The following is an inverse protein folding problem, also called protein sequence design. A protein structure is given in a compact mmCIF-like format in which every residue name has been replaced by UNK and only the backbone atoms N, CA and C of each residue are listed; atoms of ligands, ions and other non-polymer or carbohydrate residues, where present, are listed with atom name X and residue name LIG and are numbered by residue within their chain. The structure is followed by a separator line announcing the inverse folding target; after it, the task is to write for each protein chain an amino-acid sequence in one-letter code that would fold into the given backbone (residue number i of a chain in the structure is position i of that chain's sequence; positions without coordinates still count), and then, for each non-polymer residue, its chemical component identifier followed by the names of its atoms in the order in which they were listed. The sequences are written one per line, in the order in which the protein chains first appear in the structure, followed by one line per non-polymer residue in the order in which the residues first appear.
data_IF_339099235692
#
_entry.id   IF_339099235692
#
_cell.length_a   1.000
_cell.length_b   1.000
_cell.length_c   1.000
_cell.angle_alpha   90.00
_cell.angle_beta   90.00
_cell.angle_gamma   90.00
#
_symmetry.space_group_name_H-M   'P 1'
#
loop_
_entity.id
_entity.type
_entity.pdbx_description
1 polymer ?
#
# COMPACT_ATOMS: atom_id res chain seq x y z
N UNK A 1 -25.31 3.05 12.33
CA UNK A 1 -25.15 2.77 10.94
C UNK A 1 -24.18 3.76 10.09
N UNK A 2 -24.79 4.85 9.93
CA UNK A 2 -23.83 6.10 9.91
C UNK A 2 -22.54 6.19 9.35
N UNK A 3 -22.06 5.38 11.04
CA UNK A 3 -20.77 5.78 11.16
C UNK A 3 -19.64 4.71 11.06
N UNK A 4 -20.66 3.75 10.70
CA UNK A 4 -19.83 2.28 10.30
C UNK A 4 -19.48 2.67 8.48
N UNK A 5 -20.73 2.98 7.95
CA UNK A 5 -20.76 3.27 6.30
C UNK A 5 -19.17 4.62 6.30
N UNK A 6 -19.72 5.21 7.07
CA UNK A 6 -18.36 6.55 6.97
C UNK A 6 -17.14 5.99 7.32
N UNK A 7 -16.76 4.99 8.39
CA UNK A 7 -15.67 4.82 8.41
C UNK A 7 -15.00 3.98 6.83
N UNK A 8 -15.90 2.54 6.67
CA UNK A 8 -15.27 1.98 5.36
C UNK A 8 -14.97 2.47 4.06
N UNK A 9 -15.90 3.61 4.20
CA UNK A 9 -15.15 5.00 3.16
C UNK A 9 -14.20 5.17 3.36
N UNK A 10 -14.35 6.15 4.76
CA UNK A 10 -12.54 6.35 4.64
C UNK A 10 -11.50 5.94 4.50
N UNK A 11 -11.75 4.12 5.28
CA UNK A 11 -10.55 3.69 4.49
C UNK A 11 -10.56 2.86 3.09
N UNK A 12 -11.19 3.48 2.57
CA UNK A 12 -11.19 2.99 1.18
C UNK A 12 -11.74 1.66 0.72
N UNK A 13 -12.78 0.87 1.76
CA UNK A 13 -12.83 -0.69 2.01
C UNK A 13 -12.57 -1.52 0.27
N UNK A 14 -13.07 -0.50 -0.89
CA UNK A 14 -12.87 -1.82 -2.17
C UNK A 14 -11.50 -1.66 -2.40
N UNK A 15 -10.76 -1.31 -2.24
CA UNK A 15 -9.28 -1.35 -2.81
C UNK A 15 -8.67 -1.98 -1.76
N UNK A 16 -9.02 -2.08 -0.52
CA UNK A 16 -8.40 -2.70 0.59
C UNK A 16 -8.71 -4.13 0.04
N UNK A 17 -9.65 -4.76 -0.29
CA UNK A 17 -10.27 -5.81 -0.88
C UNK A 17 -9.80 -6.15 -2.06
N UNK A 18 -9.15 -5.33 -3.40
CA UNK A 18 -8.23 -5.43 -4.34
C UNK A 18 -6.85 -6.07 -3.65
N UNK A 19 -6.05 -5.00 -2.66
CA UNK A 19 -5.63 -5.37 -1.73
C UNK A 19 -4.86 -7.41 -1.96
N UNK A 20 -6.10 -7.72 -0.84
CA UNK A 20 -6.09 -9.13 -0.04
C UNK A 20 -6.18 -10.34 -1.41
N UNK A 21 -7.27 -9.60 -2.34
CA UNK A 21 -7.14 -10.93 -3.55
C UNK A 21 -6.24 -10.37 -4.50
N UNK A 22 -5.16 -9.44 -4.41
CA UNK A 22 -3.87 -9.42 -5.55
C UNK A 22 -3.06 -10.31 -4.82
N UNK A 23 -3.01 -10.03 -3.19
CA UNK A 23 -1.74 -10.92 -2.40
C UNK A 23 -2.41 -12.53 -2.45
N UNK A 24 -3.17 -13.08 -2.09
CA UNK A 24 -4.18 -14.36 -2.54
C UNK A 24 -3.72 -15.07 -3.73
N UNK A 25 -3.73 -14.02 -5.00
CA UNK A 25 -4.03 -14.65 -6.32
C UNK A 25 -2.44 -14.93 -6.30
N UNK A 26 -1.30 -14.48 -6.14
CA UNK A 26 -0.33 -14.13 -6.38
C UNK A 26 0.13 -15.38 -5.09
N UNK A 27 0.14 -15.64 -4.46
CA UNK A 27 0.33 -16.60 -3.38
C UNK A 27 -0.10 -18.29 -4.25
N UNK A 28 -1.52 -18.22 -3.97
CA UNK A 28 -2.22 -19.48 -4.67
C UNK A 28 -1.84 -19.58 -5.63
N UNK A 29 -1.90 -19.07 -7.03
CA UNK A 29 -1.23 -18.98 -8.32
C UNK A 29 -0.37 -18.70 -8.96
N UNK A 30 0.31 -18.55 -7.92
CA UNK A 30 2.04 -17.69 -8.89
C UNK A 30 2.92 -18.58 -7.84
N UNK A 31 3.32 -18.68 -6.64
CA UNK A 31 3.82 -18.93 -5.29
C UNK A 31 3.84 -20.40 -5.19
N UNK A 32 2.65 -20.87 -4.62
CA UNK A 32 2.40 -22.55 -4.59
C UNK A 32 2.16 -23.22 -5.56
N UNK A 33 2.12 -22.54 -7.09
CA UNK A 33 2.61 -23.80 -8.29
C UNK A 33 3.61 -23.69 -8.59
N UNK A 34 4.41 -22.52 -8.71
CA UNK A 34 5.89 -22.66 -8.80
C UNK A 34 6.53 -24.01 -8.26
N UNK A 35 6.25 -24.23 -6.80
CA UNK A 35 6.98 -24.76 -5.32
C UNK A 35 6.19 -25.86 -5.37
N UNK A 36 5.40 -26.78 -6.19
CA UNK A 36 4.86 -27.78 -6.49
C UNK A 36 5.22 -29.20 -5.88
N UNK A 37 5.19 -29.05 -4.55
CA UNK A 37 5.86 -30.36 -3.89
C UNK A 37 7.04 -29.98 -2.97
N UNK A 38 7.22 -28.88 -2.96
CA UNK A 38 8.49 -28.67 -2.17
C UNK A 38 6.92 -28.89 -0.53
N UNK A 39 8.47 -29.17 0.53
CA UNK A 39 7.43 -29.51 1.70
C UNK A 39 7.49 -27.64 1.93
N UNK A 40 6.21 -27.24 2.18
CA UNK A 40 6.17 -25.59 2.85
C UNK A 40 6.65 -25.08 4.27
N UNK A 41 7.46 -24.23 4.41
CA UNK A 41 7.71 -24.21 5.34
C UNK A 41 7.01 -23.98 6.78
N UNK A 42 7.05 -24.41 8.24
CA UNK A 42 6.16 -24.74 8.99
C UNK A 42 5.41 -23.76 9.67
N UNK A 43 5.65 -22.16 8.85
CA UNK A 43 4.07 -21.13 9.09
C UNK A 43 4.30 -20.46 8.12
N UNK A 44 4.59 -20.91 7.12
CA UNK A 44 4.12 -20.32 6.10
C UNK A 44 2.48 -19.57 5.81
N UNK A 45 1.94 -20.10 6.20
CA UNK A 45 0.71 -19.91 5.87
C UNK A 45 -0.06 -18.79 6.75
N UNK A 46 0.92 -18.47 7.99
CA UNK A 46 0.37 -17.66 9.22
C UNK A 46 1.72 -16.54 8.46
N UNK A 47 2.87 -16.62 8.27
CA UNK A 47 3.33 -15.05 7.69
C UNK A 47 2.57 -14.80 6.72
N UNK A 48 2.07 -15.23 5.60
CA UNK A 48 1.52 -14.85 4.66
C UNK A 48 0.43 -14.14 5.10
N UNK A 49 -0.83 -14.76 6.05
CA UNK A 49 -1.87 -13.54 6.82
C UNK A 49 -0.96 -12.62 7.66
N UNK A 50 -0.34 -12.81 8.12
CA UNK A 50 -0.18 -12.03 9.20
C UNK A 50 0.63 -10.44 8.01
N UNK A 51 1.27 -10.99 6.81
CA UNK A 51 1.51 -9.87 5.86
C UNK A 51 0.60 -9.45 5.27
N UNK A 52 -0.57 -10.20 4.75
CA UNK A 52 -1.69 -9.69 4.22
C UNK A 52 -2.41 -8.71 5.34
N UNK A 53 -2.60 -9.11 6.48
CA UNK A 53 -3.33 -8.22 7.43
C UNK A 53 -2.05 -6.54 7.25
N UNK A 54 -0.96 -6.93 7.83
CA UNK A 54 -0.14 -5.83 7.72
C UNK A 54 -0.20 -4.54 6.35
N UNK A 55 -0.24 -5.62 5.29
CA UNK A 55 -0.47 -4.58 3.98
C UNK A 55 -1.66 -3.90 4.08
N UNK A 56 -3.07 -4.59 4.64
CA UNK A 56 -3.96 -3.77 4.31
C UNK A 56 -4.15 -2.63 5.70
N UNK A 57 -3.71 -2.80 6.67
CA UNK A 57 -3.71 -1.58 7.93
C UNK A 57 -2.45 -1.48 7.56
N UNK A 58 -1.63 -1.01 6.76
CA UNK A 58 -0.81 0.30 6.27
C UNK A 58 -1.66 1.14 5.30
N UNK A 59 -1.96 0.32 4.22
CA UNK A 59 -2.79 1.02 3.57
C UNK A 59 -4.03 1.67 4.03
N UNK A 60 -4.88 1.01 4.43
CA UNK A 60 -6.15 1.64 5.37
C UNK A 60 -5.50 3.17 5.72
N UNK A 61 -4.41 2.98 6.63
CA UNK A 61 -3.46 3.91 7.78
C UNK A 61 -3.34 5.40 6.15
N UNK A 62 -3.01 5.05 5.11
CA UNK A 62 -2.43 5.61 4.42
C UNK A 62 -3.58 6.31 3.58
N UNK A 63 -4.79 6.04 3.45
CA UNK A 63 -5.95 6.35 3.07
C UNK A 63 -6.72 7.72 3.58
N UNK A 64 -6.48 7.48 5.04
CA UNK A 64 -7.47 7.90 6.31
C UNK A 64 -6.33 9.43 6.55
N UNK A 65 -4.98 9.30 6.09
CA UNK A 65 -3.90 9.85 6.54
C UNK A 65 -4.33 11.60 5.21
N UNK A 66 -4.56 10.41 3.85
CA UNK A 66 -4.89 11.64 2.80
C UNK A 66 -6.12 12.06 2.14
N UNK A 67 -7.11 11.31 2.83
CA UNK A 67 -8.23 12.12 3.24
C UNK A 67 -8.15 12.86 4.45
N UNK A 68 -7.43 13.26 5.44
CA UNK A 68 -6.83 14.16 6.36
C UNK A 68 -6.80 15.45 5.81
N UNK A 69 -5.74 15.41 5.07
CA UNK A 69 -4.73 16.55 4.09
C UNK A 69 -5.50 16.87 3.22
N UNK A 70 -6.45 16.20 2.32
CA UNK A 70 -7.18 16.73 1.65
C UNK A 70 -8.71 16.91 1.74
N UNK A 71 -9.11 17.42 3.22
CA UNK A 71 -10.44 17.72 3.44
C UNK A 71 -11.01 18.89 2.26
N UNK A 72 -10.06 20.01 2.29
CA UNK A 72 -10.82 21.31 1.99
C UNK A 72 -10.49 21.07 0.69
N UNK A 73 -9.59 20.54 -0.42
CA UNK A 73 -9.44 19.95 -2.05
C UNK A 73 -11.26 19.03 -1.57
N UNK A 74 -11.30 18.38 -0.72
CA UNK A 74 -12.22 17.39 -1.13
C UNK A 74 -13.74 17.94 -1.19
N UNK A 75 -13.69 18.75 -0.12
CA UNK A 75 -14.79 19.60 -0.26
C UNK A 75 -15.40 21.05 -0.69
N UNK A 76 -13.93 20.89 -2.11
CA UNK A 76 -14.72 21.78 -3.39
C UNK A 76 -14.90 20.82 -4.43
N UNK A 77 -13.94 19.95 -4.74
CA UNK A 77 -14.44 18.69 -6.04
C UNK A 77 -15.71 17.78 -5.39
N UNK A 78 -15.86 17.26 -4.28
CA UNK A 78 -16.94 16.31 -4.34
C UNK A 78 -17.25 16.34 -2.60
N UNK A 79 -18.31 17.37 -2.28
CA UNK A 79 -18.57 17.71 -1.07
C UNK A 79 -19.60 16.77 -0.51
N UNK A 80 -20.02 16.03 -1.27
CA UNK A 80 -21.32 14.59 -0.94
C UNK A 80 -20.30 13.52 -0.58
N UNK A 81 -18.79 13.35 -0.65
CA UNK A 81 -17.94 12.60 -0.55
C UNK A 81 -17.35 12.27 0.56
N UNK A 82 -16.98 13.55 0.99
CA UNK A 82 -16.41 13.97 2.01
C UNK A 82 -17.16 13.73 3.28
N UNK A 83 -16.32 13.12 4.57
CA UNK A 83 -16.67 12.09 6.16
C UNK A 83 -15.62 12.93 6.68
N UNK A 84 -14.67 13.02 6.70
CA UNK A 84 -13.72 13.98 7.46
C UNK A 84 -14.42 15.27 7.66
N UNK A 85 -14.27 15.62 9.17
CA UNK A 85 -15.10 16.87 9.73
C UNK A 85 -16.42 16.96 9.44
N UNK A 86 -17.12 15.73 8.87
CA UNK A 86 -18.54 16.17 8.84
C UNK A 86 -19.63 14.68 9.60
N UNK A 87 -18.98 13.76 9.44
CA UNK A 87 -19.13 12.48 10.11
C UNK A 87 -18.02 12.02 11.31
N UNK A 88 -16.83 12.31 10.93
CA UNK A 88 -15.86 11.87 11.78
C UNK A 88 -14.62 13.04 12.01
N UNK A 89 -14.97 13.53 13.52
CA UNK A 89 -14.08 14.51 13.79
C UNK A 89 -12.45 14.14 13.05
N UNK A 90 -11.84 15.53 13.00
CA UNK A 90 -10.56 15.42 12.82
C UNK A 90 -9.31 14.31 13.91
N UNK A 91 -9.64 14.68 15.19
CA UNK A 91 -8.69 13.93 16.38
C UNK A 91 -9.08 12.64 16.26
N UNK A 92 -10.19 11.64 15.97
CA UNK A 92 -10.78 10.47 15.73
C UNK A 92 -9.98 9.88 14.17
N UNK A 93 -9.66 11.24 13.40
CA UNK A 93 -8.83 10.73 11.94
C UNK A 93 -7.64 10.09 11.84
N UNK A 94 -7.26 11.05 12.75
CA UNK A 94 -5.36 11.24 12.94
C UNK A 94 -5.52 9.66 13.97
N UNK A 95 -6.63 9.86 15.29
CA UNK A 95 -6.10 8.41 15.85
C UNK A 95 -6.14 6.93 15.69
N UNK A 96 -6.80 6.57 14.09
CA UNK A 96 -7.38 6.10 13.21
C UNK A 96 -6.38 5.85 12.23
N UNK A 97 -5.48 6.44 11.86
CA UNK A 97 -4.10 6.45 11.20
C UNK A 97 -3.06 6.25 12.17
N UNK A 98 -2.77 6.79 13.56
CA UNK A 98 -1.51 5.84 14.38
C UNK A 98 -2.09 4.82 14.37
N UNK A 99 -3.09 4.45 14.99
CA UNK A 99 -3.31 3.12 15.40
C UNK A 99 -3.29 1.96 14.18
N UNK A 100 -3.70 2.24 13.40
CA UNK A 100 -3.91 1.46 12.12
C UNK A 100 -2.08 1.03 11.89
N UNK A 101 -1.79 1.68 11.34
CA UNK A 101 -0.04 2.36 11.11
C UNK A 101 0.38 1.17 12.02
N UNK A 102 0.25 1.60 13.53
CA UNK A 102 0.49 0.25 14.66
C UNK A 102 0.54 -0.81 14.50
N UNK A 103 -0.80 -1.25 14.54
CA UNK A 103 -0.69 -2.33 13.70
C UNK A 103 -0.35 -2.82 12.79
N UNK A 104 -0.44 -2.36 11.50
CA UNK A 104 0.47 -2.48 10.60
C UNK A 104 2.12 -3.40 10.79
N UNK A 105 2.45 -2.31 11.65
CA UNK A 105 3.76 -2.50 11.88
C UNK A 105 3.92 -3.89 12.88
N UNK A 106 3.38 -4.05 14.07
CA UNK A 106 3.23 -4.79 14.86
C UNK A 106 3.06 -6.13 14.24
N UNK A 107 1.80 -6.35 13.08
CA UNK A 107 1.84 -7.83 12.33
C UNK A 107 2.57 -7.89 11.40
N UNK A 108 2.90 -6.73 10.75
CA UNK A 108 4.64 -6.69 10.01
C UNK A 108 5.64 -7.46 10.49
N UNK A 109 5.82 -7.25 12.06
CA UNK A 109 6.70 -7.76 13.28
C UNK A 109 6.54 -9.36 13.25
N UNK A 110 5.58 -9.49 13.85
CA UNK A 110 4.51 -10.57 13.75
C UNK A 110 5.02 -12.04 12.93
N UNK A 111 5.10 -11.11 11.53
CA UNK A 111 5.02 -12.13 10.44
C UNK A 111 6.82 -12.68 10.05
N UNK A 112 7.40 -11.10 9.98
CA UNK A 112 8.67 -11.58 10.11
C UNK A 112 9.21 -11.26 11.29
N UNK A 113 10.20 -13.00 11.58
CA UNK A 113 11.33 -12.77 12.60
C UNK A 113 12.16 -11.36 12.07
N UNK A 114 12.52 -10.87 13.25
CA UNK A 114 14.20 -10.00 12.77
C UNK A 114 15.51 -10.25 12.45
N UNK A 115 15.73 -11.73 12.78
CA UNK A 115 17.25 -12.13 12.52
C UNK A 115 17.38 -12.76 11.16
N UNK A 116 16.07 -12.43 10.54
CA UNK A 116 16.39 -12.97 9.10
C UNK A 116 15.76 -11.85 8.04
N UNK A 117 14.94 -10.93 8.33
CA UNK A 117 13.91 -9.94 7.71
C UNK A 117 13.53 -8.69 8.58
N UNK A 118 14.58 -7.87 8.83
CA UNK A 118 14.48 -7.04 9.63
C UNK A 118 14.24 -5.53 8.70
N UNK A 119 14.86 -6.29 7.15
CA UNK A 119 14.86 -4.99 6.28
C UNK A 119 13.88 -4.69 5.81
N UNK A 120 13.03 -5.95 5.59
CA UNK A 120 11.09 -5.93 5.66
C UNK A 120 10.49 -5.07 6.27
N UNK A 121 10.78 -5.24 7.20
CA UNK A 121 9.81 -4.60 8.92
C UNK A 121 10.48 -3.26 8.80
N UNK A 122 11.75 -2.43 7.87
CA UNK A 122 12.13 -1.26 8.21
C UNK A 122 11.41 -0.67 6.82
N UNK A 123 11.40 -1.39 5.87
CA UNK A 123 10.92 -1.14 4.48
C UNK A 123 9.18 -0.92 4.93
N UNK A 124 8.63 -1.60 5.46
CA UNK A 124 6.88 -1.29 5.95
C UNK A 124 7.21 -0.06 7.37
N UNK A 125 7.78 0.00 8.06
CA UNK A 125 8.18 1.74 8.69
C UNK A 125 8.56 2.61 7.47
N UNK A 126 9.17 2.84 6.78
CA UNK A 126 9.28 3.49 5.57
C UNK A 126 8.10 3.52 5.06
N UNK A 127 7.69 2.49 4.45
CA UNK A 127 6.41 2.64 3.65
C UNK A 127 4.86 4.11 4.41
N UNK A 128 4.85 3.30 5.92
CA UNK A 128 3.97 4.16 6.60
C UNK A 128 4.75 6.18 6.59
N UNK A 129 5.97 5.85 6.69
CA UNK A 129 7.00 7.18 6.58
C UNK A 129 6.49 8.18 5.50
N UNK A 130 7.01 7.22 4.38
CA UNK A 130 6.50 7.87 3.15
C UNK A 130 5.36 8.05 2.91
N UNK A 131 4.05 7.35 3.62
CA UNK A 131 2.53 7.07 3.00
C UNK A 131 2.05 9.20 3.93
N UNK A 132 2.60 9.14 4.97
CA UNK A 132 2.55 10.45 5.66
C UNK A 132 3.75 11.60 5.06
N UNK A 133 4.77 11.80 4.45
CA UNK A 133 5.24 12.39 3.40
C UNK A 133 4.52 12.94 2.10
N UNK A 134 4.29 11.98 1.56
CA UNK A 134 3.09 12.06 0.59
C UNK A 134 2.15 13.27 1.31
N UNK A 135 1.24 12.27 1.80
CA UNK A 135 0.44 13.59 2.23
C UNK A 135 0.45 14.71 2.84
N UNK A 136 1.58 15.24 3.16
CA UNK A 136 2.06 16.41 3.88
C UNK A 136 2.76 17.45 2.73
N UNK A 137 3.26 16.84 1.98
CA UNK A 137 4.18 17.71 0.95
C UNK A 137 4.49 17.21 -0.34
N UNK A 138 4.25 15.72 -0.80
CA UNK A 138 4.21 15.63 -2.60
C UNK A 138 3.55 15.78 -2.69
N UNK A 139 2.57 16.00 -2.68
CA UNK A 139 1.20 16.06 -3.32
C UNK A 139 0.91 17.00 -3.74
N UNK A 140 1.83 18.11 -3.43
CA UNK A 140 2.18 19.36 -3.93
C UNK A 140 2.90 19.41 -5.19
N UNK A 141 3.13 19.01 -5.43
CA UNK A 141 4.38 18.05 -6.89
C UNK A 141 4.10 17.82 -7.34
N UNK A 142 4.75 18.09 -8.72
CA UNK A 142 4.60 17.43 -10.03
C UNK A 142 5.21 15.58 -9.69
N UNK A 143 4.19 15.15 -10.53
CA UNK A 143 4.92 13.30 -10.44
C UNK A 143 5.52 12.86 -9.55
N UNK A 144 5.69 13.45 -8.81
CA UNK A 144 6.79 12.93 -7.55
C UNK A 144 5.74 12.23 -6.79
N UNK A 145 4.57 12.90 -6.21
CA UNK A 145 3.35 11.75 -5.63
C UNK A 145 3.19 10.75 -6.62
N UNK A 146 2.65 10.63 -7.52
CA UNK A 146 2.19 9.59 -7.78
C UNK A 146 3.14 8.54 -8.13
N UNK A 147 4.15 8.88 -8.66
CA UNK A 147 5.52 8.02 -8.24
C UNK A 147 5.63 7.25 -7.62
N UNK A 148 5.55 7.70 -6.04
CA UNK A 148 5.59 7.22 -4.78
C UNK A 148 4.63 6.62 -4.74
N UNK A 149 3.37 6.97 -4.66
CA UNK A 149 2.38 5.93 -4.56
C UNK A 149 2.16 4.63 -5.51
N UNK A 150 2.62 4.91 -6.81
CA UNK A 150 2.39 3.64 -7.66
C UNK A 150 3.97 2.84 -7.15
N UNK A 151 4.75 3.13 -6.38
CA UNK A 151 5.81 2.43 -5.52
C UNK A 151 5.22 1.87 -5.04
N UNK A 152 4.83 2.49 -3.77
CA UNK A 152 4.11 1.61 -2.91
C UNK A 152 3.13 0.27 -3.43
N UNK A 153 2.32 0.98 -4.02
CA UNK A 153 1.37 -0.30 -4.32
C UNK A 153 2.12 -1.23 -5.14
N UNK A 154 3.44 -0.93 -6.27
CA UNK A 154 4.12 -2.49 -5.89
C UNK A 154 4.72 -3.13 -5.12
N UNK A 155 5.10 -2.45 -4.24
CA UNK A 155 5.58 -2.97 -2.78
C UNK A 155 5.00 -3.93 -2.41
N UNK A 156 3.56 -3.93 -2.16
CA UNK A 156 2.80 -4.79 -1.42
C UNK A 156 2.90 -6.22 -2.65
N UNK A 157 3.07 -6.00 -3.68
CA UNK A 157 3.91 -7.64 -4.42
C UNK A 157 5.25 -7.89 -4.30
N UNK A 158 5.90 -7.21 -4.18
CA UNK A 158 7.22 -7.42 -4.33
C UNK A 158 7.70 -7.65 -2.28
N UNK A 159 6.74 -7.28 -1.27
CA UNK A 159 7.20 -7.80 0.08
C UNK A 159 6.78 -9.19 0.35
N UNK A 160 5.46 -9.84 -0.45
CA UNK A 160 5.85 -11.22 -0.48
C UNK A 160 6.71 -11.77 -1.44
N UNK A 161 7.30 -11.72 -2.21
CA UNK A 161 8.45 -12.24 -3.37
C UNK A 161 9.32 -12.33 -2.01
N UNK A 162 9.96 -10.98 -1.42
CA UNK A 162 11.05 -11.03 -0.31
C UNK A 162 10.62 -11.91 0.90
N UNK A 163 10.03 -11.78 1.01
CA UNK A 163 9.29 -12.60 2.60
C UNK A 163 9.45 -14.18 2.41
N UNK A 164 9.27 -14.82 1.14
CA UNK A 164 9.46 -16.09 0.98
C UNK A 164 10.99 -16.55 0.71
N UNK A 165 11.90 -15.16 -0.30
CA UNK A 165 13.29 -15.32 -0.27
C UNK A 165 13.99 -14.35 0.24
N UNK A 166 14.70 -15.01 1.43
CA UNK A 166 15.64 -14.30 2.26
C UNK A 166 16.89 -14.01 1.08
N UNK A 167 17.00 -12.55 1.94
CA UNK A 167 18.24 -12.10 1.38
C UNK A 167 19.85 -12.54 2.36
N UNK A 168 19.61 -14.24 1.83
CA UNK A 168 21.05 -14.47 2.46
C UNK A 168 22.29 -15.03 1.56
N UNK A 169 23.39 -14.55 1.35
CA UNK A 169 24.45 -14.85 0.90
C UNK A 169 24.72 -15.54 0.38
N UNK A 170 24.30 -17.07 1.01
CA UNK A 170 24.54 -18.56 0.17
C UNK A 170 23.97 -18.87 -0.64
N UNK A 171 22.96 -18.37 -1.07
CA UNK A 171 20.93 -18.51 -1.54
C UNK A 171 21.66 -17.93 -3.25
N UNK A 172 22.43 -16.78 -2.93
CA UNK A 172 22.74 -15.90 -4.29
C UNK A 172 23.54 -16.61 -5.22
N UNK A 173 24.55 -18.03 -4.62
CA UNK A 173 25.25 -18.26 -5.60
C UNK A 173 25.12 -20.31 -5.80
N UNK A 174 23.52 -20.21 -5.64
CA UNK A 174 22.86 -21.51 -6.04
C UNK A 174 21.36 -21.18 -6.64
N UNK A 175 21.37 -20.42 -7.29
CA UNK A 175 20.48 -20.13 -8.77
C UNK A 175 19.30 -21.12 -8.71
N UNK A 176 18.66 -21.55 -8.08
CA UNK A 176 17.51 -22.54 -8.89
C UNK A 176 16.40 -21.86 -9.53
N UNK A 177 16.28 -22.87 -10.65
CA UNK A 177 15.34 -22.48 -11.88
C UNK A 177 14.14 -21.80 -11.80
N UNK A 178 13.53 -22.60 -10.36
CA UNK A 178 12.33 -22.18 -9.75
C UNK A 178 12.46 -20.69 -8.96
N UNK A 179 13.63 -20.21 -8.31
CA UNK A 179 13.93 -18.86 -7.99
C UNK A 179 13.32 -17.62 -8.86
N UNK A 180 14.16 -17.62 -10.04
CA UNK A 180 14.41 -16.88 -11.21
C UNK A 180 12.92 -16.35 -12.18
N UNK A 181 12.02 -17.85 -12.05
CA UNK A 181 10.80 -17.73 -12.80
C UNK A 181 10.02 -16.60 -11.37
N UNK A 182 10.12 -17.18 -10.11
CA UNK A 182 9.64 -16.36 -9.23
C UNK A 182 9.77 -15.31 -9.48
N UNK A 183 11.23 -14.60 -9.32
CA UNK A 183 11.47 -13.34 -9.27
C UNK A 183 10.76 -12.42 -10.81
N UNK A 184 11.01 -13.39 -11.80
CA UNK A 184 10.50 -12.44 -13.19
C UNK A 184 9.05 -12.60 -13.01
N UNK A 185 8.40 -12.99 -12.64
CA UNK A 185 7.03 -13.25 -12.64
C UNK A 185 6.63 -11.93 -11.43
N UNK A 186 7.25 -12.33 -10.66
CA UNK A 186 7.26 -10.71 -9.38
C UNK A 186 7.83 -9.28 -10.05
N UNK A 187 8.27 -9.40 -10.92
CA UNK A 187 8.51 -8.21 -11.48
C UNK A 187 7.76 -7.82 -12.06
N UNK A 188 7.06 -8.50 -13.07
CA UNK A 188 6.10 -8.66 -14.26
C UNK A 188 5.00 -7.69 -13.58
N UNK A 189 4.36 -8.29 -12.32
CA UNK A 189 3.55 -8.13 -11.75
C UNK A 189 2.92 -6.69 -11.10
N UNK A 190 4.59 -6.79 -10.11
CA UNK A 190 4.64 -5.33 -9.45
C UNK A 190 4.94 -4.37 -10.60
N UNK A 191 5.46 -4.36 -11.44
CA UNK A 191 5.90 -3.34 -12.79
C UNK A 191 4.18 -3.06 -13.42
N UNK A 192 3.58 -4.26 -13.79
CA UNK A 192 2.01 -3.81 -14.47
C UNK A 192 1.40 -3.13 -13.17
N UNK A 193 1.28 -2.99 -11.77
CA UNK A 193 0.98 -2.33 -10.99
C UNK A 193 1.15 -1.49 -10.72
N UNK A 194 2.64 -1.00 -10.79
CA UNK A 194 3.13 0.76 -10.58
C UNK A 194 2.66 0.89 -11.99
N UNK A 195 2.45 0.29 -13.17
CA UNK A 195 2.17 1.06 -14.24
C UNK A 195 0.59 2.14 -14.32
N UNK A 196 -0.17 0.64 -14.01
CA UNK A 196 -1.57 1.19 -13.59
C UNK A 196 -2.02 2.07 -12.36
N UNK A 197 -1.31 1.60 -11.67
CA UNK A 197 -1.60 3.04 -10.67
C UNK A 197 -0.74 4.25 -10.99
N UNK A 198 0.10 4.74 -11.78
CA UNK A 198 1.14 5.59 -11.79
C UNK A 198 -0.21 6.59 -13.17
N UNK A 199 -0.69 5.36 -13.74
CA UNK A 199 -2.13 6.04 -14.74
C UNK A 199 -3.39 6.26 -14.25
N UNK A 200 -3.51 5.61 -13.04
CA UNK A 200 -4.72 5.71 -12.34
C UNK A 200 -4.61 7.42 -11.57
N UNK A 201 -3.60 7.45 -10.82
CA UNK A 201 -3.50 8.85 -10.25
C UNK A 201 -3.19 9.96 -11.52
N UNK A 202 -2.57 9.67 -12.62
CA UNK A 202 -2.80 10.91 -12.99
C UNK A 202 -4.43 11.43 -13.97
N UNK A 203 -5.14 10.35 -14.28
CA UNK A 203 -6.22 10.56 -14.26
C UNK A 203 -6.85 11.19 -13.07
N UNK A 204 -6.90 10.66 -12.23
CA UNK A 204 -7.17 11.54 -10.84
C UNK A 204 -6.96 12.99 -10.81
N UNK A 205 -5.84 13.52 -10.96
CA UNK A 205 -5.49 14.79 -10.75
C UNK A 205 -5.77 15.31 -12.03
N UNK A 206 -6.01 14.46 -13.45
CA UNK A 206 -7.10 15.59 -14.20
C UNK A 206 -8.66 15.80 -13.77
N UNK A 207 -9.48 14.96 -12.98
CA UNK A 207 -10.18 15.56 -12.39
C UNK A 207 -10.39 15.99 -10.84
N UNK A 208 -8.61 16.51 -10.76
CA UNK A 208 -8.74 17.42 -9.39
C UNK A 208 -8.43 18.96 -9.38
N UNK A 209 -8.28 19.47 -11.10
CA UNK A 209 -7.96 20.45 -11.70
C UNK A 209 -8.76 21.31 -10.90
N UNK A 210 -9.92 21.87 -11.09
CA UNK A 210 -11.12 22.95 -10.59
C UNK A 210 -10.52 22.92 -8.97
N UNK A 211 -10.42 22.04 -8.22
CA UNK A 211 -10.52 22.46 -6.85
C UNK A 211 -8.71 22.82 -6.43
N UNK A 212 -7.95 22.02 -7.01
CA UNK A 212 -6.00 22.07 -7.74
C UNK A 212 -5.70 23.63 -7.98
N UNK A 213 -6.47 24.47 -8.62
CA UNK A 213 -6.93 25.60 -9.18
C UNK A 213 -6.85 26.97 -7.99
N UNK A 214 -8.26 26.10 -7.29
CA UNK A 214 -8.42 27.24 -5.89
C UNK A 214 -7.35 27.44 -5.14
N UNK A 215 -6.68 26.05 -4.69
CA UNK A 215 -5.76 26.10 -3.94
C UNK A 215 -4.45 26.44 -4.14
N UNK A 216 -4.36 26.68 -5.16
CA UNK A 216 -2.92 26.99 -5.82
C UNK A 216 -1.35 25.69 -5.88
N UNK A 217 -2.55 24.83 -6.04
CA UNK A 217 -1.64 23.22 -6.63
C UNK A 217 -1.36 23.65 -8.05
N UNK A 218 0.44 23.33 -7.96
CA UNK A 218 0.94 22.82 -9.62
C UNK A 218 0.76 21.36 -10.13
N UNK A 219 -0.49 20.69 -10.60
CA UNK A 219 -0.29 19.60 -10.65
C UNK A 219 -0.25 19.70 -12.19
N UNK A 220 -0.39 18.48 -12.72
CA UNK A 220 0.05 18.31 -14.01
C UNK A 220 -0.75 19.31 -15.52
N UNK A 221 -1.74 19.43 -15.21
CA UNK A 221 -3.43 20.31 -16.03
C UNK A 221 -2.97 21.80 -15.71
N UNK A 222 -2.26 22.12 -15.07
CA UNK A 222 -1.96 23.50 -14.42
C UNK A 222 -1.10 23.76 -15.30
N UNK A 223 0.01 23.79 -15.65
CA UNK A 223 0.99 23.88 -16.37
C UNK A 223 0.89 24.43 -17.78
#
# INVERSE_FOLDING_TARGET
MKLITAFFRLVRWPNLVFIVLTQMLFEYCIYKRIYIGEASQPDDTRQFIFLVIASVMIAAAGYIINDYFDLNIDQVNKPGKVVVNVIINRRWVIFWHMFLSLLGLFFSFAALPLNNYWHLVLANLASIILLWFYSTNFKKQLLIGNILISLLTAWVIMILFLSKQPLQLNHILAVKTNEVRFFRLTIVYAAFAFIISLVREVIKDMEDVEGDRRYGCRTMPIV
#
